data_IF_928884808715
#
_entry.id   IF_928884808715
#
_cell.length_a   1.000
_cell.length_b   1.000
_cell.length_c   1.000
_cell.angle_alpha   90.00
_cell.angle_beta   90.00
_cell.angle_gamma   90.00
#
_symmetry.space_group_name_H-M   'P 1'
#
loop_
_entity.id
_entity.type
_entity.pdbx_description
1 polymer ?
#
# COMPACT_ATOMS: atom_id res chain seq x y z
N UNK A 1 1.75 -5.10 2.04
CA UNK A 1 2.49 -3.55 1.30
C UNK A 1 4.03 -3.12 1.58
N UNK A 2 4.85 -3.20 3.24
CA UNK A 2 6.01 -3.02 3.89
C UNK A 2 6.95 -3.91 2.44
N UNK A 3 6.61 -4.64 3.12
CA UNK A 3 7.22 -6.30 2.00
C UNK A 3 7.64 -6.06 0.56
N UNK A 4 6.20 -5.22 -0.01
CA UNK A 4 6.42 -4.76 -1.22
C UNK A 4 7.69 -3.74 -2.02
N UNK A 5 7.09 -2.54 -0.51
CA UNK A 5 7.95 -1.49 -0.83
C UNK A 5 9.23 -2.12 -0.89
N UNK A 6 9.59 -2.82 0.32
CA UNK A 6 11.50 -3.18 0.70
C UNK A 6 11.82 -4.19 -0.73
N UNK A 7 10.82 -5.02 -1.10
CA UNK A 7 11.11 -5.91 -2.70
C UNK A 7 11.27 -4.74 -3.54
N UNK A 8 11.51 -3.39 -4.07
CA UNK A 8 11.30 -2.31 -4.89
C UNK A 8 13.10 -1.98 -4.68
N UNK A 9 13.61 -2.32 -3.18
CA UNK A 9 14.84 -1.80 -2.51
C UNK A 9 16.02 -3.12 -2.91
N UNK A 10 15.26 -4.07 -2.41
CA UNK A 10 16.25 -5.65 -2.40
C UNK A 10 15.72 -6.15 -3.52
N UNK A 11 14.88 -6.58 -4.19
CA UNK A 11 14.48 -7.51 -5.20
C UNK A 11 15.25 -8.91 -5.38
N UNK A 12 16.97 -8.97 -5.09
CA UNK A 12 17.54 -9.98 -4.70
C UNK A 12 17.28 -10.83 -3.92
N UNK A 13 16.95 -10.27 -2.77
CA UNK A 13 15.98 -11.30 -1.49
C UNK A 13 15.23 -12.28 -1.46
N UNK A 14 14.79 -12.06 -3.05
CA UNK A 14 13.20 -12.33 -3.05
C UNK A 14 13.63 -13.54 -4.63
N UNK A 15 14.64 -13.37 -5.15
CA UNK A 15 15.44 -14.09 -6.05
C UNK A 15 14.92 -13.40 -7.58
N UNK A 16 14.72 -12.06 -7.82
CA UNK A 16 14.06 -11.23 -8.97
C UNK A 16 15.46 -10.49 -8.93
N UNK A 17 16.51 -11.21 -9.50
CA UNK A 17 17.88 -10.58 -10.37
C UNK A 17 17.25 -9.18 -11.53
N UNK A 18 16.44 -9.82 -12.49
CA UNK A 18 16.12 -9.12 -13.21
C UNK A 18 15.28 -7.45 -12.88
N UNK A 19 14.45 -7.47 -11.68
CA UNK A 19 14.16 -6.50 -10.94
C UNK A 19 15.48 -5.67 -10.10
N UNK A 20 16.66 -6.77 -10.16
CA UNK A 20 17.71 -5.36 -9.29
C UNK A 20 18.35 -4.53 -10.65
N UNK A 21 18.55 -5.63 -12.05
CA UNK A 21 19.23 -4.77 -13.00
C UNK A 21 18.34 -3.19 -13.11
N UNK A 22 17.05 -3.78 -13.14
CA UNK A 22 15.79 -2.49 -13.55
C UNK A 22 16.15 -1.63 -12.60
N UNK A 23 15.74 -1.55 -11.62
CA UNK A 23 15.73 -0.16 -11.11
C UNK A 23 17.01 -0.04 -10.05
N UNK A 24 17.30 1.06 -10.40
CA UNK A 24 18.35 2.19 -9.92
C UNK A 24 18.22 2.54 -8.60
N UNK A 25 17.71 2.92 -8.00
CA UNK A 25 16.60 3.92 -6.63
C UNK A 25 14.88 3.24 -6.26
N UNK A 26 14.54 1.95 -5.55
CA UNK A 26 13.04 1.38 -5.02
C UNK A 26 13.07 2.55 -3.99
N UNK A 27 11.40 2.24 -4.05
CA UNK A 27 10.50 2.94 -3.36
C UNK A 27 10.76 3.50 -1.95
N UNK A 28 11.01 4.76 -1.34
CA UNK A 28 11.12 5.31 0.21
C UNK A 28 9.92 4.35 1.10
N UNK A 29 10.61 4.04 2.15
CA UNK A 29 9.65 3.81 2.86
C UNK A 29 8.13 4.42 3.22
N UNK A 30 8.27 6.04 2.89
CA UNK A 30 7.18 6.42 2.55
C UNK A 30 5.75 6.01 1.98
N UNK A 31 6.34 5.62 0.88
CA UNK A 31 5.46 4.67 0.07
C UNK A 31 4.35 4.28 0.70
N UNK A 32 4.79 3.31 1.58
CA UNK A 32 3.76 2.52 2.67
C UNK A 32 2.65 3.49 2.94
N UNK A 33 2.73 4.38 3.91
CA UNK A 33 2.09 5.35 4.24
C UNK A 33 0.98 6.41 3.11
N UNK A 34 1.21 6.25 2.01
CA UNK A 34 0.76 6.66 0.42
C UNK A 34 -0.48 5.46 0.39
N UNK A 35 0.27 4.09 0.78
CA UNK A 35 -0.68 2.96 0.01
C UNK A 35 -1.87 3.10 1.04
N UNK A 36 -1.11 3.02 2.16
CA UNK A 36 -2.62 2.56 3.68
C UNK A 36 -3.54 3.90 3.72
N UNK A 37 -3.13 5.51 3.06
CA UNK A 37 -4.21 6.21 3.19
C UNK A 37 -4.71 6.49 1.78
N UNK A 38 -4.56 5.74 0.63
CA UNK A 38 -5.37 5.52 -1.16
C UNK A 38 -6.47 4.47 -0.36
N UNK A 39 -5.75 3.58 0.27
CA UNK A 39 -6.42 1.87 0.51
C UNK A 39 -7.48 2.13 1.61
N UNK A 40 -7.58 2.81 2.55
CA UNK A 40 -8.46 3.66 3.19
C UNK A 40 -9.69 4.81 2.53
N UNK A 41 -8.64 5.51 1.62
CA UNK A 41 -9.95 6.48 0.66
C UNK A 41 -10.92 5.68 -0.32
N UNK A 42 -9.99 4.98 -0.67
CA UNK A 42 -10.82 3.53 -1.85
C UNK A 42 -11.75 3.20 -1.08
N UNK A 43 -11.88 2.31 -0.09
CA UNK A 43 -12.72 1.81 1.16
C UNK A 43 -13.61 2.51 1.00
N UNK A 44 -13.61 4.05 2.19
CA UNK A 44 -14.28 4.91 1.90
C UNK A 44 -15.82 5.15 0.93
N UNK A 45 -14.86 5.70 -0.18
CA UNK A 45 -15.51 5.64 -0.91
C UNK A 45 -16.32 4.16 -1.70
N UNK A 46 -15.89 2.96 -1.74
CA UNK A 46 -16.89 2.38 -1.38
C UNK A 46 -17.94 1.51 -0.41
N UNK A 47 -18.10 3.06 0.42
CA UNK A 47 -18.99 2.18 1.74
C UNK A 47 -18.39 1.38 2.73
N UNK A 48 -17.06 1.34 2.83
CA UNK A 48 -16.41 0.42 3.82
C UNK A 48 -16.10 1.30 4.93
N UNK A 49 -16.20 0.53 6.02
CA UNK A 49 -15.04 1.57 6.91
C UNK A 49 -13.90 0.54 7.53
N UNK A 50 -14.03 -0.65 6.82
CA UNK A 50 -12.41 -1.20 6.98
C UNK A 50 -12.03 -1.47 5.67
N UNK A 51 -10.44 -1.39 5.33
CA UNK A 51 -9.27 -2.09 4.53
C UNK A 51 -9.52 -3.45 4.25
N UNK A 52 -10.04 -3.88 3.29
CA UNK A 52 -9.63 -5.52 2.49
C UNK A 52 -8.17 -5.42 1.73
N UNK A 53 -7.69 -6.43 2.08
CA UNK A 53 -6.30 -6.77 1.39
C UNK A 53 -6.64 -6.17 -0.40
N UNK A 54 -7.74 -6.52 -1.22
CA UNK A 54 -8.20 -5.68 -2.32
C UNK A 54 -7.77 -4.31 -2.45
N UNK A 55 -8.54 -3.70 -1.59
CA UNK A 55 -8.14 -2.47 -1.87
C UNK A 55 -6.52 -1.86 -1.64
N UNK A 56 -5.72 -2.62 -0.86
CA UNK A 56 -4.36 -2.45 -0.97
C UNK A 56 -3.44 -3.05 -1.89
N UNK A 57 -4.19 -3.93 -2.78
CA UNK A 57 -3.30 -4.17 -3.81
C UNK A 57 -3.66 -3.24 -5.29
N UNK A 58 -4.74 -2.84 -5.46
CA UNK A 58 -5.16 -2.01 -6.20
C UNK A 58 -4.20 -0.50 -6.22
N UNK A 59 -4.44 -0.14 -5.12
CA UNK A 59 -3.39 1.26 -4.85
C UNK A 59 -1.75 1.39 -4.94
N UNK A 60 -1.45 -0.36 -5.27
CA UNK A 60 0.05 -0.06 -4.85
C UNK A 60 0.49 0.45 -6.56
N UNK A 61 0.09 0.11 -7.31
CA UNK A 61 0.42 0.71 -9.11
C UNK A 61 0.40 2.00 -8.89
N UNK A 62 -0.38 2.88 -8.56
CA UNK A 62 -0.86 4.06 -8.46
C UNK A 62 0.46 4.76 -7.56
N UNK A 63 0.74 4.35 -6.47
CA UNK A 63 1.73 4.57 -5.77
C UNK A 63 3.05 4.59 -6.04
N UNK A 64 3.34 3.87 -6.49
CA UNK A 64 4.38 3.52 -6.90
C UNK A 64 5.20 3.84 -8.12
N UNK A 65 4.55 3.43 -9.33
CA UNK A 65 4.94 4.09 -10.76
C UNK A 65 5.74 5.40 -10.80
N UNK A 66 5.47 6.47 -10.23
CA UNK A 66 6.07 7.65 -9.46
C UNK A 66 7.53 7.62 -8.61
N UNK A 67 7.66 6.58 -7.83
CA UNK A 67 8.25 6.64 -6.95
C UNK A 67 9.96 5.69 -7.57
N UNK A 68 9.40 4.67 -8.77
CA UNK A 68 10.65 4.18 -8.61
C UNK A 68 11.82 4.63 -9.76
N UNK A 69 13.23 4.33 -9.46
CA UNK A 69 13.99 5.46 -10.45
C UNK A 69 14.61 3.86 -11.12
N UNK A 70 13.78 4.02 -12.54
CA UNK A 70 15.15 2.86 -13.19
C UNK A 70 16.48 3.08 -13.94
N UNK A 71 17.30 2.03 -14.01
CA UNK A 71 18.27 2.43 -14.73
C UNK A 71 18.24 2.60 -16.60
N UNK A 72 19.42 3.01 -16.65
CA UNK A 72 19.81 3.49 -17.89
C UNK A 72 19.19 2.47 -19.16
N UNK A 73 19.60 1.05 -19.02
CA UNK A 73 20.12 0.05 -19.83
C UNK A 73 18.19 -0.76 -19.04
N UNK A 74 17.55 -0.24 -18.51
CA UNK A 74 16.35 -0.62 -18.37
C UNK A 74 15.56 0.06 -19.43
N UNK A 75 15.93 1.61 -19.20
CA UNK A 75 14.78 2.35 -20.18
C UNK A 75 15.64 2.31 -21.52
N UNK A 76 16.73 1.85 -21.97
CA UNK A 76 16.79 1.47 -23.27
C UNK A 76 16.09 -0.29 -23.75
N UNK A 77 16.25 -1.01 -22.58
CA UNK A 77 15.16 -2.32 -22.98
C UNK A 77 13.94 -1.76 -23.06
N UNK A 78 13.38 -0.81 -22.97
CA UNK A 78 11.85 -0.18 -22.84
C UNK A 78 10.85 -1.08 -22.03
N UNK A 79 11.80 -1.13 -20.28
CA UNK A 79 10.91 -1.55 -19.30
C UNK A 79 10.38 -0.29 -18.46
N UNK A 80 9.13 -0.55 -18.49
CA UNK A 80 8.63 0.15 -17.62
C UNK A 80 8.44 0.19 -16.28
N UNK A 81 7.57 1.21 -15.45
CA UNK A 81 7.74 1.05 -14.00
C UNK A 81 7.07 -0.19 -13.82
N UNK A 82 5.39 0.02 -15.08
CA UNK A 82 4.30 -1.19 -14.44
C UNK A 82 4.80 -2.60 -14.91
N UNK A 83 5.58 -2.72 -15.57
CA UNK A 83 6.51 -4.00 -15.68
C UNK A 83 6.89 -4.54 -14.23
N UNK A 84 8.25 -3.59 -13.87
CA UNK A 84 8.61 -3.62 -12.56
C UNK A 84 7.33 -4.13 -11.34
N UNK A 85 6.54 -3.08 -11.51
CA UNK A 85 5.71 -3.34 -10.36
C UNK A 85 4.74 -4.85 -10.12
N UNK A 86 4.27 -4.94 -11.39
CA UNK A 86 3.55 -6.11 -11.92
C UNK A 86 4.42 -7.24 -11.46
N UNK A 87 5.50 -7.56 -11.75
CA UNK A 87 6.97 -8.51 -11.30
C UNK A 87 6.92 -8.85 -9.95
N UNK A 88 6.99 -7.61 -9.13
CA UNK A 88 6.98 -7.80 -7.66
C UNK A 88 5.51 -8.00 -7.17
N UNK A 89 4.86 -7.77 -7.36
CA UNK A 89 3.37 -8.11 -7.24
C UNK A 89 3.11 -9.51 -7.30
N UNK A 90 3.54 -10.33 -8.32
CA UNK A 90 4.00 -11.31 -8.58
C UNK A 90 4.30 -12.47 -7.69
N UNK A 91 5.69 -11.99 -6.93
CA UNK A 91 6.58 -12.50 -6.49
C UNK A 91 6.47 -12.24 -4.83
N UNK A 92 5.68 -11.35 -4.58
CA UNK A 92 5.38 -10.73 -3.12
C UNK A 92 4.09 -11.47 -3.00
N UNK A 93 4.20 -12.58 -1.26
CA UNK A 93 2.67 -13.34 -0.89
C UNK A 93 1.85 -12.03 -0.71
N UNK A 94 0.61 -12.24 -1.10
CA UNK A 94 -0.24 -11.53 -0.62
C UNK A 94 -0.28 -11.93 0.69
N UNK A 95 -0.82 -10.52 1.83
CA UNK A 95 -1.35 -11.05 2.70
C UNK A 95 -2.48 -11.62 3.25
N UNK A 96 -2.32 -12.88 3.93
CA UNK A 96 -3.65 -13.84 3.99
C UNK A 96 -3.96 -13.19 5.65
N UNK A 97 -5.51 -13.15 5.22
CA UNK A 97 -6.30 -12.37 6.53
C UNK A 97 -6.93 -13.56 6.92
N UNK A 98 -6.44 -14.13 7.93
CA UNK A 98 -7.22 -15.12 9.03
C UNK A 98 -8.11 -14.13 9.89
N UNK A 99 -9.52 -14.54 9.51
CA UNK A 99 -10.48 -14.11 10.15
C UNK A 99 -10.68 -14.49 11.80
N UNK A 100 -9.94 -13.55 12.22
CA UNK A 100 -10.26 -13.88 14.10
C UNK A 100 -11.37 -12.39 13.77
N UNK A 101 -12.71 -12.98 14.29
CA UNK A 101 -13.87 -12.27 14.80
C UNK A 101 -13.47 -11.77 15.63
N UNK A 102 -13.48 -10.44 15.03
CA UNK A 102 -13.00 -8.54 16.02
C UNK A 102 -14.57 -8.53 17.00
N UNK A 103 -14.54 -9.87 18.05
CA UNK A 103 -15.17 -9.53 18.91
C UNK A 103 -15.64 -8.00 19.48
N UNK A 104 -16.81 -7.03 18.78
CA UNK A 104 -17.12 -5.95 18.16
C UNK A 104 -16.93 -4.82 19.84
N UNK A 105 -15.61 -4.21 19.77
CA UNK A 105 -15.39 -2.88 20.19
C UNK A 105 -16.23 -1.99 19.52
N UNK A 106 -17.15 -1.69 20.05
CA UNK A 106 -18.29 -0.43 19.81
C UNK A 106 -17.18 0.65 20.47
N UNK A 107 -17.00 1.48 19.56
CA UNK A 107 -16.77 2.90 20.18
C UNK A 107 -17.86 3.60 20.97
N UNK A 108 -17.71 3.72 22.47
CA UNK A 108 -18.79 4.25 22.59
C UNK A 108 -19.40 6.03 21.81
N UNK A 109 -20.69 5.96 21.65
CA UNK A 109 -20.87 7.36 20.69
C UNK A 109 -19.85 8.50 21.89
N UNK A 110 -19.32 9.08 21.12
CA UNK A 110 -18.64 10.45 22.16
C UNK A 110 -19.94 11.40 21.87
N UNK A 111 -20.65 10.99 23.51
CA UNK A 111 -21.50 12.18 23.90
C UNK A 111 -21.10 13.44 23.83
N UNK A 112 -21.62 14.09 22.88
CA UNK A 112 -21.06 15.36 22.64
C UNK A 112 -21.86 16.33 24.13
N UNK A 113 -20.88 17.17 24.55
CA UNK A 113 -21.27 17.30 26.11
C UNK A 113 -22.10 18.15 25.53
N UNK A 114 -23.56 17.79 26.26
CA UNK A 114 -24.63 18.92 26.74
C UNK A 114 -24.15 20.40 26.69
N UNK A 115 -24.39 21.01 26.50
CA UNK A 115 -24.56 22.87 26.75
C UNK A 115 -25.95 23.02 27.50
N UNK A 116 -25.57 22.39 28.66
CA UNK A 116 -26.32 22.61 29.65
C UNK A 116 -26.06 24.39 30.27
N UNK A 117 -26.14 25.30 29.93
CA UNK A 117 -26.31 26.64 30.24
C UNK A 117 -27.48 27.06 31.33
N UNK A 118 -27.49 26.50 32.13
CA UNK A 118 -28.25 26.65 33.54
C UNK A 118 -28.35 28.20 33.70
N UNK A 119 -29.79 28.61 34.09
CA UNK A 119 -29.70 30.29 34.08
C UNK A 119 -29.69 30.86 35.48
N UNK A 120 -29.74 32.19 35.66
CA UNK A 120 -30.67 32.59 36.25
C UNK A 120 -31.60 33.96 35.50
#
# INVERSE_FOLDING_TARGET
>A
MVRVVTATRHPEQLGMNDVKSWVAFGASPRASLGIIAAARSLALVRGRDYVIPQDVIEVIPDVLRHRLVLTYDALADEISPEIVINRVLQTVALPQVNAVPQQGHSVPPVMQAAAAAGGR
#
